data_IF_747222792338
#
_entry.id   IF_747222792338
#
_cell.length_a   1.000
_cell.length_b   1.000
_cell.length_c   1.000
_cell.angle_alpha   90.00
_cell.angle_beta   90.00
_cell.angle_gamma   90.00
#
_symmetry.space_group_name_H-M   'P 1'
#
loop_
_entity.id
_entity.type
_entity.pdbx_description
1 polymer ?
#
# COMPACT_ATOMS: atom_id res chain seq x y z
N UNK A 1 41.79 -13.39 -17.97
CA UNK A 1 39.91 -13.84 -17.97
C UNK A 1 39.77 -12.31 -17.72
N UNK A 2 38.82 -11.52 -18.86
CA UNK A 2 38.23 -10.38 -18.62
C UNK A 2 37.37 -10.37 -17.75
N UNK A 3 36.88 -9.82 -16.66
CA UNK A 3 35.60 -10.14 -15.98
C UNK A 3 34.57 -8.84 -16.00
N UNK A 4 33.44 -8.53 -15.57
CA UNK A 4 32.92 -7.31 -15.95
C UNK A 4 33.08 -6.47 -14.89
N UNK A 5 33.61 -5.21 -15.73
CA UNK A 5 34.06 -3.58 -15.19
C UNK A 5 33.35 -3.49 -14.17
N UNK A 6 32.05 -3.66 -13.73
CA UNK A 6 30.87 -3.17 -12.88
C UNK A 6 31.40 -4.13 -11.69
N UNK A 7 32.07 -5.33 -11.58
CA UNK A 7 32.73 -5.75 -10.85
C UNK A 7 33.62 -5.49 -9.83
N UNK A 8 34.89 -4.88 -10.98
CA UNK A 8 35.78 -4.72 -9.97
C UNK A 8 36.06 -3.36 -8.91
N UNK A 9 37.04 -3.48 -7.87
CA UNK A 9 37.12 -3.18 -6.59
C UNK A 9 37.81 -1.87 -7.23
N UNK A 10 38.07 -1.05 -8.18
CA UNK A 10 38.83 0.13 -8.95
C UNK A 10 38.78 1.39 -7.80
N UNK A 11 39.19 2.38 -8.03
CA UNK A 11 38.91 3.73 -7.67
C UNK A 11 37.42 4.23 -8.05
N UNK A 12 36.87 3.77 -8.56
CA UNK A 12 35.52 4.06 -9.18
C UNK A 12 34.33 3.69 -8.23
N UNK A 13 34.81 2.32 -7.92
CA UNK A 13 33.66 1.09 -7.30
C UNK A 13 34.37 1.02 -5.42
N UNK A 14 35.18 1.86 -5.43
CA UNK A 14 35.94 1.71 -3.86
C UNK A 14 34.83 1.94 -2.62
N UNK A 15 34.17 3.25 -2.96
CA UNK A 15 33.18 3.07 -2.10
C UNK A 15 31.99 2.47 -2.34
N UNK A 16 31.64 1.76 -3.10
CA UNK A 16 30.16 1.34 -3.48
C UNK A 16 30.24 0.02 -2.86
N UNK A 17 29.80 -0.15 -1.26
CA UNK A 17 29.25 -1.13 -0.38
C UNK A 17 27.93 -1.57 -0.78
N UNK A 18 27.81 -2.90 -1.31
CA UNK A 18 27.02 -3.16 -1.63
C UNK A 18 26.71 -5.21 -1.42
N UNK A 19 25.73 -5.71 -1.14
CA UNK A 19 25.45 -6.97 -0.44
C UNK A 19 24.51 -7.56 -1.20
N UNK A 20 24.46 -8.43 -1.42
CA UNK A 20 24.19 -9.58 -2.33
C UNK A 20 22.48 -10.29 -1.56
N UNK A 21 21.80 -9.73 -1.02
CA UNK A 21 20.36 -10.59 0.09
C UNK A 21 19.22 -10.86 -0.32
N UNK A 22 17.76 -11.15 0.55
CA UNK A 22 17.00 -10.45 0.00
C UNK A 22 16.21 -9.39 -0.20
N UNK A 23 15.40 -9.01 -0.87
CA UNK A 23 14.82 -7.45 -1.28
C UNK A 23 14.17 -7.50 0.73
N UNK A 24 13.56 -8.37 1.06
CA UNK A 24 12.93 -7.86 2.37
C UNK A 24 13.92 -8.10 3.46
N UNK A 25 15.24 -8.76 3.39
CA UNK A 25 16.32 -8.20 4.71
C UNK A 25 16.93 -7.19 4.11
N UNK A 26 17.08 -6.52 3.44
CA UNK A 26 17.77 -5.21 2.46
C UNK A 26 17.11 -3.97 3.09
N UNK A 27 15.26 -4.32 3.03
CA UNK A 27 14.43 -3.24 3.03
C UNK A 27 13.68 -2.84 4.22
N UNK A 28 13.84 -4.20 5.02
CA UNK A 28 12.98 -4.00 6.47
C UNK A 28 13.70 -3.03 7.45
N UNK A 29 15.11 -2.64 7.96
CA UNK A 29 15.74 -1.60 8.64
C UNK A 29 15.57 -0.44 7.88
N UNK A 30 15.09 -0.42 6.76
CA UNK A 30 14.89 1.28 6.27
C UNK A 30 13.74 1.58 5.44
N UNK A 31 12.82 0.59 5.76
CA UNK A 31 11.70 1.68 5.52
C UNK A 31 10.22 2.07 6.06
N UNK A 32 10.74 2.16 7.25
CA UNK A 32 9.89 3.06 7.95
C UNK A 32 11.12 4.25 8.01
N UNK A 33 12.31 4.64 7.96
CA UNK A 33 13.07 5.69 7.82
C UNK A 33 12.82 6.14 6.40
N UNK A 34 12.56 5.63 5.39
CA UNK A 34 12.66 6.26 3.92
C UNK A 34 11.04 6.72 3.97
N UNK A 35 9.80 5.92 4.87
CA UNK A 35 8.85 6.53 4.65
C UNK A 35 8.39 7.65 5.54
N UNK A 36 9.24 7.96 6.44
CA UNK A 36 9.21 8.97 7.20
C UNK A 36 9.84 10.38 6.89
N UNK A 37 10.81 10.28 6.17
CA UNK A 37 11.24 10.97 5.23
C UNK A 37 10.48 11.23 3.77
N UNK A 38 9.76 10.26 2.93
CA UNK A 38 8.78 10.63 1.86
C UNK A 38 8.11 11.62 2.30
N UNK A 39 7.39 11.07 3.72
CA UNK A 39 6.28 12.21 4.33
C UNK A 39 7.14 13.53 4.62
N UNK A 40 8.03 14.03 5.29
CA UNK A 40 8.48 14.93 5.29
C UNK A 40 8.41 16.09 4.08
N UNK A 41 8.95 15.28 2.86
CA UNK A 41 9.36 16.15 1.80
C UNK A 41 7.91 16.54 1.00
N UNK A 42 7.17 15.32 1.51
CA UNK A 42 5.40 15.70 1.34
C UNK A 42 4.72 16.85 1.53
N UNK A 43 5.28 17.25 3.38
CA UNK A 43 4.87 18.48 3.74
C UNK A 43 5.38 19.76 3.79
N UNK A 44 7.05 19.64 3.27
CA UNK A 44 7.72 20.69 3.37
C UNK A 44 8.63 20.82 2.17
N UNK A 45 8.67 20.45 1.24
CA UNK A 45 9.37 20.23 0.03
C UNK A 45 8.02 20.70 -1.65
N UNK A 46 8.26 21.92 -2.17
CA UNK A 46 7.66 22.64 -2.96
C UNK A 46 7.94 21.60 -4.25
N UNK A 47 9.04 20.99 -4.10
CA UNK A 47 9.49 20.35 -5.33
C UNK A 47 8.76 18.78 -5.19
N UNK A 48 8.85 18.25 -3.95
CA UNK A 48 8.57 17.04 -3.86
C UNK A 48 6.93 16.78 -4.04
N UNK A 49 6.23 17.89 -3.22
CA UNK A 49 4.50 18.40 -3.46
C UNK A 49 4.56 18.13 -5.17
N UNK A 50 5.16 18.95 -6.13
CA UNK A 50 4.95 18.97 -7.32
C UNK A 50 5.05 17.57 -8.07
N UNK A 51 6.21 16.89 -7.79
CA UNK A 51 6.65 15.54 -8.31
C UNK A 51 4.90 14.47 -8.04
N UNK A 52 4.72 14.79 -6.64
CA UNK A 52 3.62 13.71 -5.96
C UNK A 52 2.17 14.22 -6.80
N UNK A 53 2.26 15.24 -7.03
CA UNK A 53 0.98 16.08 -7.44
C UNK A 53 0.80 15.27 -9.22
N UNK A 54 2.15 16.11 -10.14
CA UNK A 54 2.01 15.35 -11.04
C UNK A 54 1.59 13.49 -11.26
N UNK A 55 2.45 13.06 -10.67
CA UNK A 55 1.89 11.63 -10.80
C UNK A 55 0.42 11.27 -10.31
N UNK A 56 0.55 12.35 -9.17
CA UNK A 56 -1.41 11.70 -8.93
C UNK A 56 -2.29 12.04 -10.26
N UNK A 57 -1.82 13.74 -10.99
CA UNK A 57 -2.77 13.77 -11.72
C UNK A 57 -2.54 13.04 -13.19
N UNK A 58 -1.87 12.19 -13.22
CA UNK A 58 -1.07 11.42 -14.56
C UNK A 58 -1.55 9.83 -14.07
N UNK A 59 -1.78 9.34 -13.61
CA UNK A 59 -2.12 8.23 -12.79
C UNK A 59 -3.81 8.41 -12.60
N UNK A 60 -4.22 9.06 -12.06
CA UNK A 60 -5.48 8.83 -11.89
C UNK A 60 -6.62 9.91 -12.89
N UNK A 61 -5.53 10.81 -13.34
CA UNK A 61 -6.75 11.40 -14.56
C UNK A 61 -7.96 12.36 -13.58
N UNK A 62 -9.36 12.18 -14.69
CA UNK A 62 -10.61 12.19 -14.16
C UNK A 62 -11.44 10.97 -13.51
N UNK A 63 -10.54 10.43 -13.14
CA UNK A 63 -11.17 8.74 -12.61
C UNK A 63 -11.50 7.42 -12.90
N UNK A 64 -12.19 6.60 -12.39
CA UNK A 64 -12.59 5.40 -12.98
C UNK A 64 -14.05 5.46 -13.27
N UNK A 65 -14.57 5.16 -14.15
CA UNK A 65 -15.87 4.77 -14.96
C UNK A 65 -15.84 3.42 -14.90
N UNK A 66 -16.83 2.63 -14.78
CA UNK A 66 -17.85 1.73 -14.96
C UNK A 66 -17.82 1.48 -16.31
N UNK A 67 -17.26 1.07 -17.17
CA UNK A 67 -18.26 0.60 -18.87
C UNK A 67 -18.96 -0.96 -18.73
N UNK A 68 -19.87 -1.56 -18.27
CA UNK A 68 -20.35 -2.64 -18.14
C UNK A 68 -20.27 -3.09 -19.52
N UNK A 69 -20.26 -4.39 -19.96
CA UNK A 69 -20.37 -5.39 -21.36
C UNK A 69 -20.74 -6.43 -21.09
N UNK A 70 -22.08 -6.41 -20.48
CA UNK A 70 -23.14 -7.87 -20.74
C UNK A 70 -23.88 -7.50 -21.84
N UNK A 71 -24.46 -8.69 -21.83
CA UNK A 71 -25.40 -8.87 -23.64
C UNK A 71 -26.49 -8.34 -23.53
N UNK A 72 -27.52 -7.69 -22.32
CA UNK A 72 -28.37 -7.00 -22.13
C UNK A 72 -27.93 -5.11 -22.07
N UNK A 73 -28.24 -4.27 -22.95
CA UNK A 73 -28.06 -3.08 -23.02
C UNK A 73 -28.74 -2.94 -21.22
N UNK A 74 -30.01 -2.94 -21.22
CA UNK A 74 -30.73 -2.89 -20.02
C UNK A 74 -29.85 -2.99 -19.01
N UNK A 75 -29.43 -4.16 -18.45
CA UNK A 75 -28.52 -4.43 -17.38
C UNK A 75 -27.49 -3.45 -17.32
N UNK A 76 -26.17 -3.13 -18.19
CA UNK A 76 -25.61 -2.58 -18.68
C UNK A 76 -25.80 -0.90 -17.75
N UNK A 77 -26.82 -0.41 -18.40
CA UNK A 77 -27.24 0.99 -17.29
C UNK A 77 -27.56 0.73 -15.98
N UNK A 78 -28.30 -0.51 -15.55
CA UNK A 78 -28.70 -0.79 -14.14
C UNK A 78 -27.17 -0.60 -13.54
N UNK A 79 -26.02 -1.28 -14.02
CA UNK A 79 -25.01 -1.63 -13.60
C UNK A 79 -24.38 -0.42 -13.51
N UNK A 80 -24.12 0.59 -14.64
CA UNK A 80 -23.95 1.97 -14.64
C UNK A 80 -24.29 3.09 -13.16
N UNK A 81 -25.24 2.63 -13.33
CA UNK A 81 -26.22 3.80 -12.16
C UNK A 81 -26.03 3.30 -11.02
N UNK A 82 -26.01 1.95 -10.13
CA UNK A 82 -25.58 1.39 -9.34
C UNK A 82 -24.15 1.43 -8.86
N UNK A 83 -22.98 1.45 -9.80
CA UNK A 83 -21.63 1.70 -9.43
C UNK A 83 -21.62 3.55 -9.32
N UNK A 84 -22.28 4.52 -9.95
CA UNK A 84 -22.33 5.39 -9.78
C UNK A 84 -22.96 5.87 -8.31
N UNK A 85 -24.09 5.12 -7.66
CA UNK A 85 -24.63 5.89 -6.33
C UNK A 85 -23.28 4.93 -5.30
N UNK A 86 -22.99 3.54 -5.21
CA UNK A 86 -21.60 3.07 -4.50
C UNK A 86 -20.68 4.21 -4.60
N UNK A 87 -20.52 4.33 -5.91
CA UNK A 87 -19.19 5.52 -5.57
C UNK A 87 -19.16 6.56 -4.59
N UNK A 88 -20.40 6.97 -4.07
CA UNK A 88 -20.65 8.25 -2.84
C UNK A 88 -20.03 7.53 -1.71
N UNK A 89 -19.72 8.52 -0.95
CA UNK A 89 -18.70 8.31 -0.03
C UNK A 89 -19.90 7.54 1.19
N UNK A 90 -20.71 7.82 1.49
CA UNK A 90 -21.72 7.23 2.33
C UNK A 90 -21.70 5.47 1.44
N UNK A 91 -21.59 4.70 0.47
CA UNK A 91 -21.44 3.88 0.30
C UNK A 91 -21.03 3.07 0.42
N UNK A 92 -19.67 3.69 -0.52
CA UNK A 92 -18.05 2.81 -0.61
C UNK A 92 -17.66 3.17 0.56
N UNK A 93 -17.44 4.25 1.14
CA UNK A 93 -16.12 4.38 2.76
C UNK A 93 -17.15 3.99 3.75
N UNK A 94 -15.82 3.07 4.92
CA UNK A 94 -16.81 2.84 5.87
C UNK A 94 -16.85 4.09 6.80
N UNK A 95 -16.07 5.24 6.81
CA UNK A 95 -16.29 6.10 7.71
C UNK A 95 -17.09 7.51 6.82
N UNK A 96 -17.82 6.86 5.62
CA UNK A 96 -18.74 7.85 5.09
C UNK A 96 -17.88 9.35 4.53
N UNK A 97 -16.39 9.46 4.34
CA UNK A 97 -15.76 10.72 4.31
C UNK A 97 -15.46 10.80 3.13
N UNK A 98 -15.13 10.00 2.35
CA UNK A 98 -14.47 9.65 1.14
C UNK A 98 -15.04 9.33 0.20
N UNK A 99 -15.69 9.59 -1.02
CA UNK A 99 -16.07 9.07 -2.38
C UNK A 99 -14.94 7.69 -2.72
N UNK A 100 -15.74 7.43 -3.46
CA UNK A 100 -14.12 6.04 -4.17
C UNK A 100 -12.91 6.65 -5.24
N UNK A 101 -13.38 7.76 -5.69
CA UNK A 101 -12.73 8.81 -6.58
C UNK A 101 -11.54 9.11 -5.77
N UNK A 102 -12.14 9.60 -4.40
CA UNK A 102 -11.27 10.44 -3.60
C UNK A 102 -10.12 9.42 -2.72
N UNK A 103 -10.46 7.93 -2.46
CA UNK A 103 -10.26 7.14 -2.09
C UNK A 103 -9.17 6.60 -2.84
N UNK A 104 -9.47 6.76 -4.08
CA UNK A 104 -8.55 5.74 -5.04
C UNK A 104 -7.16 7.26 -5.37
N UNK A 105 -7.48 8.19 -5.53
CA UNK A 105 -6.86 9.23 -5.68
C UNK A 105 -5.30 9.43 -4.12
N UNK A 106 -6.06 9.28 -3.30
CA UNK A 106 -5.37 8.99 -1.96
C UNK A 106 -4.61 7.47 -2.22
N UNK A 107 -4.98 6.59 -2.57
CA UNK A 107 -4.32 5.31 -2.87
C UNK A 107 -3.60 5.23 -3.76
N UNK A 108 -3.47 6.19 -4.90
CA UNK A 108 -1.94 6.24 -5.64
C UNK A 108 -0.77 7.30 -4.74
N UNK A 109 -1.37 8.70 -4.08
CA UNK A 109 -0.47 9.21 -3.27
C UNK A 109 0.31 8.71 -2.21
N UNK A 110 -0.67 7.87 -1.34
CA UNK A 110 0.14 6.94 -0.58
C UNK A 110 1.05 6.02 -1.25
N UNK A 111 0.21 5.27 -2.14
CA UNK A 111 1.57 4.08 -3.07
C UNK A 111 3.03 4.53 -3.48
N UNK A 112 2.53 5.95 -3.75
CA UNK A 112 3.98 6.58 -4.49
C UNK A 112 4.82 7.28 -2.86
N UNK A 113 4.26 7.96 -1.86
CA UNK A 113 5.10 8.64 -0.61
C UNK A 113 5.22 7.69 0.30
N UNK A 114 4.27 5.95 0.50
CA UNK A 114 4.58 5.39 1.45
C UNK A 114 4.88 4.13 1.21
N UNK A 115 4.70 4.13 -0.07
CA UNK A 115 4.92 2.67 -0.97
C UNK A 115 4.12 2.17 -0.68
N UNK A 116 2.64 1.99 -0.70
CA UNK A 116 1.92 1.64 -0.28
C UNK A 116 0.34 1.90 0.85
N UNK A 117 -0.62 1.01 0.56
CA UNK A 117 -1.69 1.52 1.38
C UNK A 117 -2.67 -0.13 1.50
N UNK A 118 -3.27 -0.94 2.35
CA UNK A 118 -4.39 -1.35 2.55
C UNK A 118 -5.70 -1.30 2.40
N UNK A 119 -6.32 -1.70 1.81
CA UNK A 119 -7.07 -2.30 1.65
C UNK A 119 -8.73 -3.19 2.27
N UNK A 120 -9.12 -3.14 3.13
CA UNK A 120 -10.00 -3.97 3.66
C UNK A 120 -11.14 -3.88 3.38
N UNK A 121 -11.82 -4.87 2.95
CA UNK A 121 -13.09 -5.35 2.35
C UNK A 121 -13.88 -5.29 3.77
N UNK A 122 -14.91 -4.99 3.93
CA UNK A 122 -16.18 -4.57 5.36
C UNK A 122 -17.64 -5.02 4.55
N UNK A 123 -17.99 -6.38 5.06
CA UNK A 123 -19.29 -6.07 5.11
C UNK A 123 -20.08 -5.75 5.54
N UNK A 124 -21.25 -4.79 5.62
CA UNK A 124 -22.43 -4.14 6.22
C UNK A 124 -23.84 -5.15 6.17
N UNK A 125 -24.55 -4.62 7.14
CA UNK A 125 -25.62 -4.78 7.00
C UNK A 125 -26.58 -3.85 6.64
N UNK A 126 -27.12 -4.14 5.69
CA UNK A 126 -27.81 -3.10 4.93
C UNK A 126 -27.20 -1.81 4.13
N UNK A 127 -27.69 -1.37 3.39
CA UNK A 127 -27.31 -0.13 2.14
C UNK A 127 -27.48 -0.36 1.00
N UNK A 128 -27.45 0.40 -0.10
CA UNK A 128 -27.35 0.37 -1.43
C UNK A 128 -26.73 -1.46 -1.83
N UNK A 129 -25.57 -1.66 -1.36
CA UNK A 129 -24.48 -2.74 -1.46
C UNK A 129 -24.24 -2.97 -0.21
N UNK A 130 -24.22 -4.16 0.37
CA UNK A 130 -23.39 -4.85 1.78
C UNK A 130 -21.98 -4.66 2.11
N UNK A 131 -21.35 -3.60 0.92
CA UNK A 131 -20.10 -4.05 0.87
C UNK A 131 -19.32 -2.31 0.87
N UNK A 132 -18.43 -2.23 1.70
CA UNK A 132 -17.79 -0.98 1.86
C UNK A 132 -16.24 -1.41 2.16
N UNK A 133 -15.57 -0.09 1.67
CA UNK A 133 -13.60 -0.13 1.96
C UNK A 133 -13.64 0.27 2.78
N UNK A 134 -12.21 0.34 3.67
CA UNK A 134 -11.98 0.74 4.71
C UNK A 134 -10.55 1.42 4.31
N UNK A 135 -9.41 2.11 4.32
CA UNK A 135 -8.10 2.21 3.86
C UNK A 135 -7.63 2.47 5.06
N UNK A 136 -6.30 1.36 5.39
CA UNK A 136 -5.76 1.32 6.40
C UNK A 136 -4.20 1.57 6.13
N UNK A 137 -3.28 2.80 6.84
CA UNK A 137 -2.02 3.10 6.25
C UNK A 137 -1.32 1.68 6.45
N UNK A 138 -0.15 1.56 5.72
CA UNK A 138 0.97 0.45 5.80
C UNK A 138 1.81 0.07 6.98
N UNK A 139 1.87 1.58 7.88
CA UNK A 139 2.19 1.50 9.59
C UNK A 139 1.52 1.05 10.36
N UNK A 140 0.11 1.11 10.27
CA UNK A 140 -0.63 0.15 11.16
C UNK A 140 -0.32 -1.40 11.23
N UNK A 141 0.44 -1.97 9.96
CA UNK A 141 0.16 -3.60 10.60
C UNK A 141 1.47 -3.28 11.59
N UNK A 142 1.28 -4.15 12.21
CA UNK A 142 2.09 -4.67 13.33
C UNK A 142 3.54 -5.59 13.12
N UNK A 143 4.21 -4.89 13.49
CA UNK A 143 5.48 -5.27 12.82
C UNK A 143 6.30 -5.57 14.07
N UNK A 144 5.90 -5.82 15.06
CA UNK A 144 6.63 -6.31 16.65
C UNK A 144 5.07 -8.09 16.66
N UNK A 145 4.47 -7.89 15.69
CA UNK A 145 3.88 -9.42 15.61
C UNK A 145 4.97 -10.87 15.29
N UNK A 146 5.15 -11.49 16.18
CA UNK A 146 5.96 -12.82 15.94
C UNK A 146 5.15 -14.20 16.12
N UNK A 147 4.28 -14.31 16.60
CA UNK A 147 3.83 -15.29 17.01
C UNK A 147 2.34 -15.46 15.81
N UNK A 148 2.44 -16.85 14.54
CA UNK A 148 1.45 -16.67 13.51
C UNK A 148 0.45 -17.05 14.24
N UNK A 149 -0.91 -16.67 13.81
CA UNK A 149 -2.67 -17.81 14.02
C UNK A 149 -2.33 -18.96 13.79
N UNK A 150 -1.69 -19.71 12.81
CA UNK A 150 -1.90 -20.95 11.75
C UNK A 150 -0.63 -21.46 12.29
N UNK A 151 -0.55 -22.71 12.62
CA UNK A 151 0.56 -23.57 12.88
C UNK A 151 1.23 -23.85 11.38
N UNK A 152 2.70 -23.84 11.25
CA UNK A 152 3.78 -24.04 10.38
C UNK A 152 3.68 -22.29 9.59
N UNK A 153 2.99 -21.63 10.07
CA UNK A 153 3.30 -19.89 9.36
C UNK A 153 4.06 -19.10 9.91
N UNK A 154 4.73 -18.17 9.15
CA UNK A 154 5.79 -17.58 9.87
C UNK A 154 5.08 -16.09 9.86
N UNK A 155 5.41 -15.08 10.78
CA UNK A 155 4.80 -13.52 10.50
C UNK A 155 6.28 -13.08 10.22
N UNK A 156 6.12 -12.29 9.27
CA UNK A 156 6.90 -10.80 8.75
C UNK A 156 6.34 -9.59 8.44
N UNK A 157 6.64 -8.38 9.44
CA UNK A 157 6.45 -7.23 9.21
C UNK A 157 4.74 -7.14 9.44
N UNK A 158 4.07 -8.05 10.01
CA UNK A 158 2.78 -8.09 10.54
C UNK A 158 2.22 -8.05 9.22
N UNK A 159 2.46 -9.24 8.77
CA UNK A 159 1.69 -10.33 7.54
C UNK A 159 2.09 -11.92 7.77
N UNK A 160 0.81 -12.23 8.22
CA UNK A 160 1.00 -13.80 8.09
C UNK A 160 1.48 -14.39 6.93
N UNK A 161 2.32 -15.42 6.62
CA UNK A 161 3.03 -16.39 5.77
C UNK A 161 2.75 -17.79 5.59
N UNK A 162 1.97 -18.35 4.71
CA UNK A 162 2.48 -19.37 4.61
C UNK A 162 3.45 -20.30 4.04
N UNK A 163 4.03 -21.18 4.03
CA UNK A 163 5.45 -22.26 3.89
C UNK A 163 5.57 -21.27 2.44
N UNK A 164 4.60 -21.51 1.59
CA UNK A 164 4.63 -20.93 0.09
C UNK A 164 5.21 -19.77 -0.16
N UNK A 165 4.91 -18.48 1.17
CA UNK A 165 5.26 -17.38 1.06
C UNK A 165 3.95 -16.68 0.61
N UNK A 166 2.43 -17.10 0.74
CA UNK A 166 1.49 -16.26 0.19
C UNK A 166 0.93 -15.92 1.93
N UNK A 167 0.52 -14.28 1.56
CA UNK A 167 -0.23 -14.09 2.41
C UNK A 167 -1.73 -14.51 2.97
N UNK A 168 -1.65 -14.70 4.47
CA UNK A 168 -2.42 -15.62 4.81
C UNK A 168 -3.82 -14.78 5.90
N UNK A 169 -2.80 -13.49 6.57
CA UNK A 169 -3.52 -12.75 6.98
C UNK A 169 -2.73 -11.69 7.69
N UNK A 170 -3.40 -10.73 8.15
CA UNK A 170 -2.80 -9.23 8.71
C UNK A 170 -3.04 -8.91 10.10
N UNK A 171 -1.90 -8.73 10.58
CA UNK A 171 -2.00 -8.21 11.81
C UNK A 171 -1.71 -6.79 12.25
N UNK A 172 -3.28 -5.95 12.13
CA UNK A 172 -3.43 -4.44 12.35
C UNK A 172 -3.38 -4.31 13.39
N UNK A 173 -2.27 -3.16 13.76
CA UNK A 173 -2.29 -2.46 14.90
C UNK A 173 -3.40 -1.07 14.41
N UNK A 174 -4.34 -1.23 16.09
CA UNK A 174 -5.55 -0.17 16.53
C UNK A 174 -4.80 0.78 16.75
N UNK A 175 -5.83 2.24 16.31
CA UNK A 175 -5.54 3.42 17.09
C UNK A 175 -6.99 4.37 17.81
N UNK A 176 -6.62 5.08 18.63
CA UNK A 176 -8.32 5.42 19.17
C UNK A 176 -7.84 6.57 18.06
N UNK A 177 -9.13 7.34 18.04
CA UNK A 177 -9.60 8.82 17.47
C UNK A 177 -8.54 10.11 17.56
N UNK A 178 -7.80 9.89 18.83
CA UNK A 178 -6.63 10.95 19.08
C UNK A 178 -5.46 10.53 18.18
N UNK A 179 -5.37 9.63 17.86
CA UNK A 179 -4.26 8.72 17.07
C UNK A 179 -3.21 8.39 17.63
N UNK A 180 -4.01 7.45 19.78
CA UNK A 180 -3.01 6.83 20.60
C UNK A 180 -2.76 5.25 20.03
N UNK A 181 -2.06 4.63 19.86
CA UNK A 181 -1.84 3.35 19.63
C UNK A 181 -2.66 2.14 21.06
N UNK A 182 -3.45 1.79 20.25
CA UNK A 182 -4.35 0.59 21.32
C UNK A 182 -3.33 -0.45 22.00
N UNK A 183 -3.37 -1.34 22.67
CA UNK A 183 -2.17 -2.21 23.30
C UNK A 183 -2.73 -3.71 22.09
N UNK A 184 -4.03 -4.11 21.63
CA UNK A 184 -3.53 -5.53 21.44
C UNK A 184 -4.37 -4.91 19.69
N UNK A 185 -3.27 -5.62 18.59
CA UNK A 185 -3.55 -5.51 17.34
C UNK A 185 -4.89 -6.67 17.00
N UNK A 186 -5.57 -6.25 16.13
CA UNK A 186 -6.45 -7.16 14.99
C UNK A 186 -6.31 -7.57 14.22
N UNK A 187 -6.32 -9.09 14.12
CA UNK A 187 -5.87 -10.02 12.92
C UNK A 187 -7.28 -9.91 11.96
N UNK A 188 -6.76 -9.70 10.51
CA UNK A 188 -7.58 -9.47 9.88
C UNK A 188 -7.35 -10.80 8.45
N UNK A 189 -7.95 -11.70 8.38
CA UNK A 189 -7.67 -12.86 6.89
C UNK A 189 -7.24 -12.14 5.28
N UNK A 190 -6.71 -12.77 4.98
CA UNK A 190 -6.04 -12.08 3.72
C UNK A 190 -7.22 -11.88 2.95
N UNK A 191 -7.96 -12.84 2.95
CA UNK A 191 -9.10 -12.69 2.11
C UNK A 191 -9.71 -11.42 1.65
N UNK A 192 -9.83 -10.53 3.02
CA UNK A 192 -10.52 -9.17 3.48
C UNK A 192 -9.72 -8.40 2.99
N UNK A 193 -8.41 -8.41 2.93
CA UNK A 193 -7.42 -7.18 2.72
C UNK A 193 -6.89 -7.27 1.27
N UNK A 194 -6.78 -5.70 1.05
CA UNK A 194 -6.31 -5.89 -0.70
C UNK A 194 -4.99 -5.26 -0.63
N UNK A 195 -3.77 -5.10 -1.15
CA UNK A 195 -2.49 -4.78 -0.19
C UNK A 195 -2.26 -3.81 -1.46
N UNK A 196 -2.00 -2.76 -1.50
CA UNK A 196 -1.91 -1.91 -2.98
C UNK A 196 -0.33 -1.35 -2.67
N UNK A 197 0.31 -2.56 -3.13
CA UNK A 197 1.75 -1.86 -3.32
C UNK A 197 2.54 -2.61 -4.40
N UNK A 198 3.50 -2.45 -5.19
CA UNK A 198 4.52 -2.77 -6.06
C UNK A 198 5.52 -3.62 -5.71
N UNK A 199 5.70 -4.73 -6.00
CA UNK A 199 6.83 -5.77 -5.73
C UNK A 199 7.76 -5.40 -6.62
N UNK A 200 9.34 -4.87 -6.67
CA UNK A 200 10.27 -4.78 -7.39
C UNK A 200 11.02 -5.94 -7.71
N UNK A 201 11.11 -6.83 -6.55
CA UNK A 201 11.55 -8.21 -6.32
C UNK A 201 11.29 -9.21 -5.64
N UNK A 202 11.05 -10.49 -6.09
CA UNK A 202 9.87 -12.03 -5.77
C UNK A 202 10.44 -11.99 -3.96
N UNK A 203 11.46 -12.02 -3.88
CA UNK A 203 11.66 -11.71 -2.15
C UNK A 203 11.10 -10.97 -1.36
N UNK A 204 10.63 -9.30 -2.55
CA UNK A 204 9.98 -8.33 -1.37
C UNK A 204 8.91 -9.11 -0.90
N UNK A 205 8.65 -8.76 0.54
CA UNK A 205 7.12 -8.96 1.20
C UNK A 205 6.10 -8.19 1.30
N UNK A 206 7.01 -6.62 1.54
CA UNK A 206 6.15 -5.41 2.21
C UNK A 206 6.56 -4.37 0.87
N UNK A 207 6.17 -2.76 1.39
CA UNK A 207 6.58 -2.57 0.60
C UNK A 207 7.83 -1.34 0.90
N UNK A 208 8.24 -0.77 -0.03
CA UNK A 208 8.91 0.52 0.04
C UNK A 208 8.87 1.92 -0.60
N UNK A 209 8.94 3.08 -0.37
CA UNK A 209 8.29 4.18 -0.90
C UNK A 209 9.07 4.61 -2.61
N UNK A 210 8.39 4.87 -3.38
CA UNK A 210 8.16 4.93 -4.76
C UNK A 210 9.83 6.43 -5.08
N UNK A 211 10.03 7.51 -3.71
CA UNK A 211 10.22 8.60 -3.77
C UNK A 211 12.10 7.82 -3.15
N UNK A 212 11.78 6.51 -2.61
CA UNK A 212 13.18 6.21 -1.78
C UNK A 212 14.43 6.82 -2.82
N UNK A 213 14.54 6.42 -4.74
CA UNK A 213 15.97 6.84 -4.92
C UNK A 213 16.05 8.66 -5.09
N UNK A 214 15.00 9.31 -4.75
CA UNK A 214 14.91 10.42 -4.92
C UNK A 214 15.28 11.77 -3.79
N UNK A 215 14.87 11.42 -2.55
CA UNK A 215 15.05 12.01 -1.15
C UNK A 215 15.72 12.86 -1.01
N UNK A 216 17.30 12.13 -1.02
CA UNK A 216 18.36 12.97 -1.04
C UNK A 216 18.95 14.03 -2.30
N UNK A 217 18.18 13.54 -3.01
CA UNK A 217 18.20 14.66 -3.88
C UNK A 217 17.11 15.76 -4.30
N UNK A 218 16.26 16.02 -3.48
CA UNK A 218 15.33 16.38 -3.46
C UNK A 218 14.98 17.40 -2.47
N UNK A 219 15.68 17.53 -1.53
CA UNK A 219 15.93 17.92 -0.30
C UNK A 219 16.44 18.93 -0.14
#
# INVERSE_FOLDING_TARGET
LRGYDAASHGRLNSGWRVFNESAELTDRYSRDVIRARARDLERNSDIGQSVIRAFRRNVFGKGYKLQPKTESELLNDQLGKLWKQWCRKENCDITASQSFNQIMRMAATRKQVDGGILFVKRYTRGGLVPFKLQMIEVDELDTTASIPRHKGNTVVGGIEYDPARRAVGYFIQQYDVEGWKLTTPVYIEAKYVIPYWTKRRPSQLREVSDLAPTITRVR
#
